data_IF_132447900759
#
_entry.id   IF_132447900759
#
_cell.length_a   1.000
_cell.length_b   1.000
_cell.length_c   1.000
_cell.angle_alpha   90.00
_cell.angle_beta   90.00
_cell.angle_gamma   90.00
#
_symmetry.space_group_name_H-M   'P 1'
#
loop_
_entity.id
_entity.type
_entity.pdbx_description
1 polymer ?
#
# COMPACT_ATOMS: atom_id res chain seq x y z
N UNK A 1 -21.65 35.61 -21.10
CA UNK A 1 -20.10 34.87 -21.07
C UNK A 1 -20.55 33.35 -21.77
N UNK A 2 -20.57 32.93 -23.06
CA UNK A 2 -20.27 31.52 -23.82
C UNK A 2 -19.45 30.79 -22.94
N UNK A 3 -20.22 29.50 -22.76
CA UNK A 3 -19.83 28.43 -22.38
C UNK A 3 -18.46 28.18 -22.80
N UNK A 4 -18.27 27.93 -24.31
CA UNK A 4 -16.77 27.59 -24.87
C UNK A 4 -15.82 28.51 -24.63
N UNK A 5 -16.55 29.94 -24.26
CA UNK A 5 -15.33 30.94 -24.27
C UNK A 5 -14.35 30.09 -22.40
N UNK A 6 -15.34 30.24 -21.37
CA UNK A 6 -14.99 29.13 -20.50
C UNK A 6 -14.20 27.76 -20.21
N UNK A 7 -14.77 27.33 -21.43
CA UNK A 7 -13.42 26.35 -21.51
C UNK A 7 -12.04 26.28 -22.46
N UNK A 8 -12.18 27.08 -23.28
CA UNK A 8 -11.24 27.80 -23.38
C UNK A 8 -10.10 28.59 -22.61
N UNK A 9 -10.40 29.46 -21.42
CA UNK A 9 -10.25 29.64 -19.95
C UNK A 9 -9.13 28.75 -19.46
N UNK A 10 -10.08 27.52 -18.89
CA UNK A 10 -9.53 26.65 -18.39
C UNK A 10 -8.58 26.00 -19.42
N UNK A 11 -8.49 25.72 -20.50
CA UNK A 11 -7.49 25.19 -21.21
C UNK A 11 -5.90 25.70 -21.16
N UNK A 12 -6.18 27.08 -21.12
CA UNK A 12 -5.27 28.18 -21.26
C UNK A 12 -5.01 27.94 -19.83
N UNK A 13 -5.22 28.29 -18.67
CA UNK A 13 -5.06 27.80 -17.45
C UNK A 13 -3.75 26.83 -17.01
N UNK A 14 -4.42 25.72 -17.46
CA UNK A 14 -3.95 24.55 -17.52
C UNK A 14 -2.78 23.87 -18.39
N UNK A 15 -2.60 24.73 -19.22
CA UNK A 15 -1.91 24.17 -20.46
C UNK A 15 -0.90 25.67 -19.79
N UNK A 16 -0.53 26.86 -19.13
CA UNK A 16 0.01 28.00 -18.39
C UNK A 16 0.45 27.11 -17.22
N UNK A 17 -0.36 26.14 -16.70
CA UNK A 17 0.34 25.56 -15.21
C UNK A 17 1.18 24.34 -15.53
N UNK A 18 0.80 23.39 -16.40
CA UNK A 18 1.97 22.46 -16.65
C UNK A 18 3.60 23.04 -17.77
N UNK A 19 3.06 24.17 -17.84
CA UNK A 19 4.46 24.83 -18.75
C UNK A 19 5.11 25.18 -17.60
N UNK A 20 4.60 25.86 -16.25
CA UNK A 20 5.15 26.24 -15.38
C UNK A 20 5.76 25.53 -14.79
N UNK A 21 5.19 24.48 -14.33
CA UNK A 21 5.39 23.07 -13.71
C UNK A 21 7.05 22.93 -14.23
N UNK A 22 6.79 22.31 -15.42
CA UNK A 22 7.99 21.99 -16.13
C UNK A 22 9.52 22.56 -16.11
N UNK A 23 9.54 24.52 -16.26
CA UNK A 23 9.90 25.07 -15.79
C UNK A 23 10.57 25.07 -14.63
N UNK A 24 9.63 25.38 -13.31
CA UNK A 24 10.28 25.18 -12.13
C UNK A 24 11.68 23.84 -11.68
N UNK A 25 10.67 22.57 -12.30
CA UNK A 25 11.36 21.65 -11.95
C UNK A 25 12.79 21.94 -12.57
N UNK A 26 13.21 22.30 -13.74
CA UNK A 26 14.24 22.58 -14.54
C UNK A 26 14.98 23.93 -13.83
N UNK A 27 14.67 24.40 -12.98
CA UNK A 27 15.48 25.72 -12.55
C UNK A 27 15.80 25.03 -10.83
N UNK A 28 14.98 24.40 -10.16
CA UNK A 28 15.67 23.91 -9.29
C UNK A 28 14.26 22.77 -8.87
N UNK A 29 14.99 21.56 -8.73
CA UNK A 29 14.01 20.41 -8.49
C UNK A 29 13.44 20.24 -7.15
N UNK A 30 14.28 20.26 -6.07
CA UNK A 30 13.78 20.32 -4.65
C UNK A 30 12.78 21.17 -3.97
N UNK A 31 13.43 22.37 -4.99
CA UNK A 31 12.41 24.11 -4.34
C UNK A 31 10.90 23.64 -5.17
N UNK A 32 10.93 23.15 -6.51
CA UNK A 32 9.99 22.87 -7.34
C UNK A 32 8.68 21.75 -6.91
N UNK A 33 9.75 20.47 -6.05
CA UNK A 33 8.52 18.94 -5.90
C UNK A 33 7.93 20.09 -4.87
N UNK A 34 8.72 20.61 -3.32
CA UNK A 34 8.09 21.11 -2.02
C UNK A 34 6.86 22.31 -2.56
N UNK A 35 7.10 23.15 -3.34
CA UNK A 35 6.02 24.37 -3.93
C UNK A 35 5.07 23.68 -5.35
N UNK A 36 4.99 22.25 -5.87
CA UNK A 36 4.31 21.63 -6.71
C UNK A 36 3.59 20.29 -5.68
N UNK A 37 3.71 20.09 -4.32
CA UNK A 37 3.53 19.07 -3.63
C UNK A 37 3.64 18.09 -4.52
N UNK A 38 4.78 17.66 -5.52
CA UNK A 38 4.61 16.27 -5.93
C UNK A 38 5.87 15.39 -5.59
N UNK A 39 5.94 14.09 -5.95
CA UNK A 39 7.18 13.14 -5.46
C UNK A 39 8.08 13.18 -6.95
N UNK A 40 9.63 12.49 -6.63
CA UNK A 40 10.47 12.53 -7.73
C UNK A 40 9.67 11.82 -9.13
N UNK A 41 9.00 10.83 -8.41
CA UNK A 41 8.68 10.12 -10.15
C UNK A 41 7.55 10.98 -10.94
N UNK A 42 6.77 12.15 -10.44
CA UNK A 42 5.78 12.80 -10.84
C UNK A 42 6.73 13.77 -11.48
N UNK A 43 7.86 14.44 -10.39
CA UNK A 43 8.59 15.64 -11.23
C UNK A 43 9.39 14.68 -12.58
N UNK A 44 9.92 13.63 -12.83
CA UNK A 44 10.62 12.76 -14.04
C UNK A 44 9.50 12.66 -14.76
N UNK A 45 8.39 12.68 -14.42
CA UNK A 45 7.82 12.54 -15.55
C UNK A 45 7.24 13.50 -16.54
N UNK A 46 6.66 14.52 -15.16
CA UNK A 46 6.15 15.81 -16.06
C UNK A 46 7.49 16.45 -16.51
N UNK A 47 9.12 16.03 -16.19
CA UNK A 47 9.88 16.73 -17.89
C UNK A 47 10.48 15.94 -18.63
N UNK A 48 9.48 14.50 -18.26
CA UNK A 48 10.02 13.35 -19.85
C UNK A 48 8.78 13.65 -20.91
N UNK A 49 7.27 14.25 -20.69
CA UNK A 49 6.21 14.71 -21.20
C UNK A 49 6.57 15.53 -22.13
N UNK A 50 6.45 15.24 -23.47
CA UNK A 50 6.68 16.72 -24.40
C UNK A 50 5.58 17.65 -24.14
N UNK A 51 5.74 19.42 -24.57
CA UNK A 51 4.64 19.87 -24.72
C UNK A 51 3.28 19.85 -25.49
N UNK A 52 3.71 19.19 -26.51
CA UNK A 52 2.41 18.94 -27.27
C UNK A 52 1.09 17.94 -26.43
N UNK A 53 2.13 17.04 -26.01
CA UNK A 53 1.32 16.00 -24.51
C UNK A 53 0.30 16.57 -23.51
N UNK A 54 1.40 17.58 -22.91
CA UNK A 54 1.14 19.02 -21.91
C UNK A 54 -0.44 19.15 -22.63
N UNK A 55 -0.20 19.81 -23.91
CA UNK A 55 -1.13 20.56 -24.38
C UNK A 55 -2.74 19.60 -24.95
N UNK A 56 -2.12 17.97 -25.16
CA UNK A 56 -3.39 17.32 -25.23
C UNK A 56 -4.01 17.34 -23.95
N UNK A 57 -3.24 17.27 -22.80
CA UNK A 57 -3.63 16.98 -21.30
C UNK A 57 -4.64 18.28 -21.10
N UNK A 58 -4.21 19.60 -21.30
CA UNK A 58 -4.98 20.63 -21.17
C UNK A 58 -6.05 20.80 -21.92
N UNK A 59 -6.65 20.18 -22.62
CA UNK A 59 -8.03 19.96 -23.12
C UNK A 59 -8.70 19.44 -22.37
N UNK A 60 -8.29 19.05 -21.05
CA UNK A 60 -9.59 18.62 -20.00
C UNK A 60 -10.47 19.59 -19.82
N UNK A 61 -11.94 19.32 -19.68
CA UNK A 61 -12.36 20.77 -19.20
C UNK A 61 -12.38 20.67 -18.22
N UNK A 62 -11.97 20.33 -17.18
CA UNK A 62 -11.72 20.61 -15.37
C UNK A 62 -10.11 20.85 -15.20
N UNK A 63 -10.26 21.89 -14.30
CA UNK A 63 -8.84 22.16 -13.72
C UNK A 63 -8.09 21.37 -13.28
N UNK A 64 -7.00 21.33 -13.88
CA UNK A 64 -5.55 20.45 -13.44
C UNK A 64 -4.95 20.97 -12.03
N UNK A 65 -4.72 22.14 -11.77
CA UNK A 65 -4.56 22.55 -10.47
C UNK A 65 -5.06 22.60 -9.22
N UNK A 66 -5.07 22.05 -8.10
CA UNK A 66 -5.71 22.30 -7.14
C UNK A 66 -5.81 23.81 -5.89
N UNK A 67 -6.76 24.28 -5.29
CA UNK A 67 -6.88 25.16 -4.66
C UNK A 67 -6.26 24.77 -3.35
N UNK A 68 -4.90 25.19 -2.95
CA UNK A 68 -4.24 24.83 -1.87
C UNK A 68 -4.86 25.02 -0.80
N UNK A 69 -5.84 26.08 -0.25
CA UNK A 69 -6.66 26.51 0.83
C UNK A 69 -7.85 25.77 1.00
N UNK A 70 -8.02 24.89 2.71
CA UNK A 70 -8.93 24.03 2.42
C UNK A 70 -9.95 24.38 3.26
N UNK A 71 -10.30 25.55 3.91
CA UNK A 71 -11.46 26.52 4.39
C UNK A 71 -11.39 27.75 4.16
N UNK A 72 -12.43 28.33 4.34
CA UNK A 72 -12.74 29.89 4.40
C UNK A 72 -12.10 29.92 5.56
N UNK A 73 -11.29 30.06 6.35
CA UNK A 73 -10.73 30.77 7.49
C UNK A 73 -9.37 31.14 7.45
N UNK A 74 -8.75 30.16 6.53
CA UNK A 74 -7.31 30.31 6.18
C UNK A 74 -7.33 31.37 5.01
N UNK A 75 -8.29 31.27 4.07
CA UNK A 75 -8.62 32.53 2.94
C UNK A 75 -9.05 33.38 3.62
N UNK A 76 -9.64 33.74 4.71
CA UNK A 76 -10.15 34.82 5.53
C UNK A 76 -8.45 35.56 6.10
N UNK A 77 -8.24 34.73 6.84
CA UNK A 77 -7.26 35.11 7.45
C UNK A 77 -6.01 35.59 6.38
N UNK A 78 -6.00 35.13 5.57
CA UNK A 78 -4.50 35.43 4.51
C UNK A 78 -5.04 36.54 4.03
N UNK A 79 -6.27 37.03 3.99
CA UNK A 79 -7.17 38.09 3.00
C UNK A 79 -6.80 39.50 3.87
N UNK A 80 -7.43 39.04 5.40
CA UNK A 80 -7.53 40.22 6.19
C UNK A 80 -6.19 40.39 7.40
N UNK A 81 -5.13 39.51 7.22
CA UNK A 81 -4.11 39.02 8.61
C UNK A 81 -3.32 40.15 8.21
N UNK A 82 -2.96 41.21 9.13
CA UNK A 82 -2.10 42.33 9.00
C UNK A 82 -1.68 43.18 7.64
N UNK A 83 -1.49 44.43 8.03
CA UNK A 83 -1.25 45.74 7.19
C UNK A 83 -0.09 45.51 6.88
N UNK A 84 1.10 44.57 7.12
CA UNK A 84 2.36 44.17 6.55
C UNK A 84 2.37 42.98 5.61
N UNK A 85 2.40 43.21 4.15
CA UNK A 85 2.76 42.55 3.33
C UNK A 85 3.22 41.30 3.04
N UNK A 86 4.71 41.46 3.98
CA UNK A 86 6.06 40.79 4.04
C UNK A 86 6.12 39.65 5.04
N UNK A 87 4.88 40.01 6.06
CA UNK A 87 4.31 39.12 7.21
C UNK A 87 3.02 38.32 6.34
N UNK A 88 2.42 38.61 5.77
CA UNK A 88 1.13 37.55 4.62
C UNK A 88 1.90 36.76 4.01
N UNK A 89 3.21 37.22 3.62
CA UNK A 89 3.87 36.05 2.31
C UNK A 89 4.34 35.04 3.12
N UNK A 90 4.91 35.46 4.76
CA UNK A 90 5.38 34.53 5.00
C UNK A 90 4.25 33.49 6.29
N UNK A 91 3.24 34.17 6.12
CA UNK A 91 1.89 33.33 7.24
C UNK A 91 1.44 32.42 5.78
N UNK A 92 0.89 32.91 4.78
CA UNK A 92 0.37 32.16 3.69
C UNK A 92 1.90 30.55 3.46
N UNK A 93 2.80 30.46 3.56
CA UNK A 93 3.94 29.87 3.16
C UNK A 93 4.32 28.98 4.44
N UNK A 94 4.02 29.52 5.73
CA UNK A 94 3.42 28.55 6.53
C UNK A 94 2.41 27.49 6.70
N UNK A 95 1.30 28.36 6.35
CA UNK A 95 -0.29 27.44 6.19
C UNK A 95 0.38 26.60 5.03
N UNK A 96 0.41 27.13 4.39
CA UNK A 96 0.41 26.02 2.72
C UNK A 96 1.19 24.66 2.56
N UNK A 97 2.86 25.07 3.35
CA UNK A 97 3.45 23.96 3.88
C UNK A 97 3.15 23.19 5.30
N UNK A 98 2.18 23.79 6.08
CA UNK A 98 1.81 22.87 6.97
C UNK A 98 0.74 22.21 6.24
N UNK A 99 -0.10 22.21 5.38
CA UNK A 99 -1.41 21.02 4.84
C UNK A 99 -0.39 20.34 4.39
N UNK A 100 0.44 20.23 3.64
CA UNK A 100 1.49 19.03 3.08
C UNK A 100 1.92 18.34 3.96
N UNK A 101 1.99 18.54 5.29
CA UNK A 101 2.82 17.78 6.56
C UNK A 101 1.49 16.58 6.90
N UNK A 102 0.12 17.13 6.86
CA UNK A 102 -0.86 16.83 7.38
C UNK A 102 -0.72 15.56 6.17
N UNK A 103 -1.43 16.25 4.84
CA UNK A 103 -1.45 15.29 3.69
C UNK A 103 -0.35 14.01 3.75
N UNK A 104 1.00 14.24 3.93
CA UNK A 104 1.48 13.14 3.98
C UNK A 104 1.97 12.12 5.21
N UNK A 105 1.44 12.79 6.75
CA UNK A 105 0.92 11.80 7.40
C UNK A 105 0.23 11.49 7.44
N UNK A 106 -0.92 11.64 6.92
CA UNK A 106 -2.57 11.02 6.83
C UNK A 106 -2.04 9.72 5.73
N UNK A 107 -1.62 9.84 4.46
CA UNK A 107 -0.89 8.88 3.63
C UNK A 107 -0.40 7.82 4.22
N UNK A 108 0.94 7.97 4.89
CA UNK A 108 1.63 7.36 6.17
C UNK A 108 0.29 6.75 7.59
N UNK A 109 -0.23 7.00 7.84
CA UNK A 109 -1.22 6.45 8.99
C UNK A 109 -2.14 5.53 7.70
N UNK A 110 -2.48 5.52 6.65
CA UNK A 110 -3.29 4.81 6.37
C UNK A 110 -2.17 3.69 6.14
N UNK A 111 -1.22 3.63 5.25
CA UNK A 111 -0.09 2.73 4.65
C UNK A 111 -0.20 1.81 6.43
N UNK A 112 -0.09 2.29 7.24
CA UNK A 112 0.30 1.36 8.69
C UNK A 112 -0.95 0.52 8.70
N UNK A 113 -2.21 1.54 9.02
CA UNK A 113 -3.36 0.62 8.81
C UNK A 113 -3.79 -0.25 8.23
N UNK A 114 -3.21 -0.25 6.73
CA UNK A 114 -3.65 -1.35 5.70
C UNK A 114 -2.16 -2.59 5.93
N UNK A 115 -0.81 -2.38 6.37
CA UNK A 115 -0.17 -3.10 7.38
C UNK A 115 -0.83 -3.93 8.15
N UNK A 116 -1.38 -3.61 9.07
CA UNK A 116 -1.72 -4.40 9.98
C UNK A 116 -3.00 -5.02 9.75
N UNK A 117 -3.97 -4.65 8.95
CA UNK A 117 -4.70 -5.38 7.79
C UNK A 117 -4.34 -6.32 7.21
N UNK A 118 -3.41 -6.61 6.73
CA UNK A 118 -2.61 -7.56 5.75
C UNK A 118 -2.28 -8.71 6.74
N UNK A 119 -1.65 -8.21 7.88
CA UNK A 119 -1.49 -8.83 9.11
C UNK A 119 -2.37 -9.90 9.92
N UNK A 120 -3.54 -9.20 9.64
CA UNK A 120 -4.76 -10.23 10.23
C UNK A 120 -5.57 -10.57 9.51
N UNK A 121 -5.33 -10.50 7.94
CA UNK A 121 -5.92 -11.29 7.07
C UNK A 121 -5.49 -12.40 6.46
N UNK A 122 -4.12 -12.58 6.57
CA UNK A 122 -3.54 -13.75 6.70
C UNK A 122 -3.43 -14.78 8.02
N UNK A 123 -4.88 -15.11 7.92
CA UNK A 123 -4.92 -16.47 9.04
C UNK A 123 -3.91 -17.62 8.69
N UNK A 124 -3.71 -18.09 9.98
CA UNK A 124 -2.31 -19.46 9.94
C UNK A 124 -2.48 -19.78 8.48
N UNK A 125 -0.96 -20.16 8.26
CA UNK A 125 -1.22 -21.17 6.93
C UNK A 125 -2.07 -22.56 7.24
N UNK A 126 -2.76 -22.56 6.05
CA UNK A 126 -3.43 -23.91 6.24
C UNK A 126 -2.63 -25.08 5.60
N UNK A 127 -1.74 -25.35 6.91
CA UNK A 127 -0.83 -26.43 6.43
C UNK A 127 -0.18 -26.80 7.41
N UNK A 128 -0.58 -26.71 8.79
CA UNK A 128 -0.01 -27.21 9.76
C UNK A 128 -1.51 -28.76 10.64
N UNK A 129 -2.34 -28.17 10.23
CA UNK A 129 -3.54 -29.15 10.57
C UNK A 129 -3.62 -30.40 10.22
N UNK A 130 -3.02 -30.33 8.80
CA UNK A 130 -2.76 -32.10 7.71
C UNK A 130 -1.81 -32.64 8.30
N UNK A 131 -0.60 -31.96 9.17
CA UNK A 131 0.02 -33.31 9.79
C UNK A 131 0.06 -33.92 11.06
N UNK A 132 -0.82 -33.57 11.03
CA UNK A 132 -1.11 -34.36 13.29
C UNK A 132 -2.38 -34.92 12.26
N UNK A 133 -3.06 -35.45 11.96
CA UNK A 133 -4.18 -35.76 11.54
C UNK A 133 -3.80 -37.42 11.18
N UNK A 134 -2.53 -37.32 9.89
CA UNK A 134 -2.12 -38.11 8.83
C UNK A 134 -0.89 -38.79 9.73
N UNK A 135 -0.35 -38.29 11.23
CA UNK A 135 0.72 -39.32 12.14
C UNK A 135 -0.37 -40.02 12.78
N UNK A 136 -1.08 -39.61 13.27
CA UNK A 136 -2.42 -40.22 14.06
C UNK A 136 -2.89 -41.67 12.91
N UNK A 137 -3.47 -41.66 11.87
CA UNK A 137 -4.08 -42.57 11.19
C UNK A 137 -2.48 -43.79 10.65
N UNK A 138 -0.66 -43.28 10.89
CA UNK A 138 -0.42 -43.89 10.42
C UNK A 138 0.54 -44.95 11.60
N UNK A 139 -0.35 -44.48 12.98
CA UNK A 139 0.61 -45.13 14.30
C UNK A 139 -0.66 -46.48 14.36
N UNK A 140 -1.59 -46.00 14.31
CA UNK A 140 -2.75 -47.33 14.09
C UNK A 140 -2.64 -48.03 13.51
N UNK A 141 -2.04 -48.02 12.03
CA UNK A 141 -1.93 -49.32 11.02
C UNK A 141 -0.39 -49.68 11.54
N UNK A 142 0.61 -49.17 12.34
CA UNK A 142 1.77 -50.28 12.47
C UNK A 142 1.40 -50.54 14.00
N UNK A 143 0.30 -50.53 14.92
CA UNK A 143 0.02 -51.48 16.09
C UNK A 143 -1.02 -52.43 15.74
N UNK A 144 -1.73 -52.46 14.75
CA UNK A 144 -1.90 -53.53 13.99
C UNK A 144 -1.35 -54.50 13.26
N UNK A 145 -0.81 -54.21 12.59
CA UNK A 145 0.48 -55.10 11.81
C UNK A 145 1.70 -55.87 12.97
N UNK A 146 2.21 -55.16 14.17
CA UNK A 146 2.98 -55.70 15.02
C UNK A 146 1.98 -57.15 15.47
N UNK A 147 0.87 -56.29 16.12
CA UNK A 147 -0.22 -57.58 16.70
C UNK A 147 -0.74 -59.00 15.81
N UNK A 148 -0.32 -58.84 14.78
CA UNK A 148 -0.41 -60.41 13.74
C UNK A 148 0.90 -61.05 13.71
N UNK A 149 2.08 -60.10 14.07
CA UNK A 149 3.36 -61.35 14.18
C UNK A 149 3.66 -61.93 15.11
N UNK A 150 2.63 -61.64 16.53
CA UNK A 150 3.13 -62.18 17.95
C UNK A 150 2.37 -63.57 18.00
N UNK A 151 1.23 -64.05 16.75
CA UNK A 151 0.52 -65.32 17.01
C UNK A 151 1.12 -66.22 16.53
N UNK A 152 1.93 -66.54 15.07
CA UNK A 152 2.19 -67.30 14.31
C UNK A 152 3.63 -68.11 14.71
N UNK A 153 4.10 -67.55 16.06
CA UNK A 153 4.88 -68.31 16.51
C UNK A 153 5.28 -69.07 17.67
N UNK A 154 4.37 -69.76 18.00
CA UNK A 154 4.29 -70.86 19.43
C UNK A 154 4.20 -72.38 18.52
N UNK A 155 5.06 -72.52 18.70
CA UNK A 155 6.01 -73.97 18.33
C UNK A 155 5.02 -74.98 17.77
N UNK A 156 5.88 -75.27 16.60
CA UNK A 156 5.83 -77.03 16.31
C UNK A 156 6.94 -77.80 16.83
N UNK A 157 7.06 -79.38 16.37
CA UNK A 157 7.07 -80.28 17.55
C UNK A 157 8.58 -80.76 17.44
N UNK A 158 8.47 -81.80 18.78
CA UNK A 158 9.35 -82.89 18.81
C UNK A 158 8.54 -83.82 19.41
N UNK A 159 9.59 -85.37 19.05
CA UNK A 159 8.68 -86.63 20.03
C UNK A 159 9.74 -87.52 20.78
N UNK A 160 9.05 -88.95 21.04
CA UNK A 160 9.17 -89.41 21.52
C UNK A 160 9.21 -90.03 23.40
N UNK A 161 8.05 -90.66 23.35
CA UNK A 161 8.18 -92.31 23.86
C UNK A 161 8.53 -92.42 25.19
N UNK A 162 7.78 -93.16 26.14
CA UNK A 162 7.58 -94.02 26.86
C UNK A 162 8.47 -93.85 28.39
N UNK A 163 7.87 -94.40 29.10
CA UNK A 163 8.64 -95.32 30.51
C UNK A 163 7.15 -94.78 31.54
N UNK A 164 6.21 -96.24 32.23
CA UNK A 164 6.47 -97.05 33.36
C UNK A 164 6.23 -96.25 34.35
N UNK A 165 5.31 -96.49 34.80
CA UNK A 165 4.63 -97.42 36.04
C UNK A 165 5.03 -97.51 37.41
N UNK A 166 3.58 -97.64 38.65
CA UNK A 166 3.93 -97.75 39.99
C UNK A 166 4.16 -96.81 41.09
N UNK A 167 3.06 -96.61 41.87
CA UNK A 167 3.13 -97.14 42.29
C UNK A 167 1.91 -97.10 43.54
#
# INVERSE_FOLDING_TARGET
MKLEQLLEDIRQVNLSYLLLMQRLIGADRETAMFRLKIDDEMADLLTSVSVTELASLARCNQLLCHFSLEDADQLDSLIRATANEDMRQVHAAILLGSNERRAANDRRREDRRQGDRRLQDDGPPNGVERRETERRSGEDRRETARRATDHENTTSPEPHEAGRNNE
#
